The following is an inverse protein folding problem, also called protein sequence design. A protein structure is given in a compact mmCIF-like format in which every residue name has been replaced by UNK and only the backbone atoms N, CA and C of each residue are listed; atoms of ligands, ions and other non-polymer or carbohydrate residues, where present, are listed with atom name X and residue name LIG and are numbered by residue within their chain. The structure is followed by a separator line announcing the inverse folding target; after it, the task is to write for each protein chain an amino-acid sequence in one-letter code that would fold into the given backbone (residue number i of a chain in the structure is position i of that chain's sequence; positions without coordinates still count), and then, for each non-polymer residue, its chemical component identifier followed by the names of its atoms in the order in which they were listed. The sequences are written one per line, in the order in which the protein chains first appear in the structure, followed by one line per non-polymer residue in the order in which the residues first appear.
data_IF_325590870688
#
_entry.id   IF_325590870688
#
_cell.length_a   1.000
_cell.length_b   1.000
_cell.length_c   1.000
_cell.angle_alpha   90.00
_cell.angle_beta   90.00
_cell.angle_gamma   90.00
#
_symmetry.space_group_name_H-M   'P 1'
#
loop_
_entity.id
_entity.type
_entity.pdbx_description
1 polymer ?
#
# COMPACT_ATOMS: atom_id res chain seq x y z
N UNK A 1 1.17 9.69 0.51
CA UNK A 1 1.79 8.49 1.76
C UNK A 1 1.90 9.50 2.94
N UNK A 2 2.45 10.36 3.30
CA UNK A 2 2.94 11.29 4.38
C UNK A 2 2.15 12.14 5.49
N UNK A 3 1.31 12.68 4.40
CA UNK A 3 0.29 13.82 4.20
C UNK A 3 -1.21 12.70 5.39
N UNK A 4 -1.28 11.33 4.56
CA UNK A 4 -2.67 11.11 5.13
C UNK A 4 -1.70 10.22 6.63
N UNK A 5 -1.02 10.27 6.85
CA UNK A 5 -0.05 9.04 8.08
C UNK A 5 -0.14 10.40 9.14
N UNK A 6 0.20 10.92 8.36
CA UNK A 6 0.34 12.57 9.93
C UNK A 6 -0.87 12.77 10.28
N UNK A 7 -2.19 12.54 9.53
CA UNK A 7 -3.26 13.28 9.56
C UNK A 7 -4.11 12.78 11.01
N UNK A 8 -3.38 11.32 9.88
CA UNK A 8 -4.61 9.98 10.82
C UNK A 8 -3.86 9.59 12.58
N UNK A 9 -2.54 9.73 12.41
CA UNK A 9 -1.92 10.11 13.55
C UNK A 9 -2.06 11.04 14.83
N UNK A 10 -2.04 12.41 14.14
CA UNK A 10 -2.77 13.35 14.99
C UNK A 10 -4.13 13.31 15.75
N UNK A 11 -4.95 12.52 14.60
CA UNK A 11 -6.57 12.03 15.10
C UNK A 11 -6.91 11.41 15.76
N UNK A 12 -5.91 10.74 15.59
CA UNK A 12 -5.57 9.38 16.70
C UNK A 12 -5.30 10.00 18.00
N UNK A 13 -3.52 10.29 17.91
CA UNK A 13 -4.09 11.02 19.50
C UNK A 13 -4.69 11.73 19.97
N UNK A 14 -5.54 12.82 19.44
CA UNK A 14 -6.41 13.56 19.81
C UNK A 14 -7.71 13.26 20.36
N UNK A 15 -8.11 12.01 19.28
CA UNK A 15 -9.40 11.02 19.93
C UNK A 15 -9.16 10.30 21.45
N UNK A 16 -7.33 9.99 21.15
CA UNK A 16 -7.03 8.81 22.27
C UNK A 16 -6.99 10.02 24.00
N UNK A 17 -6.38 11.03 23.57
CA UNK A 17 -6.18 12.11 24.85
C UNK A 17 -7.53 12.73 25.41
N UNK A 18 -8.90 12.92 24.20
CA UNK A 18 -10.09 13.12 24.74
C UNK A 18 -10.76 11.86 25.56
N UNK A 19 -10.41 10.75 25.10
CA UNK A 19 -11.14 9.83 25.47
C UNK A 19 -10.67 9.51 26.91
N UNK A 20 -9.22 9.68 27.23
CA UNK A 20 -8.64 9.17 28.56
C UNK A 20 -8.32 10.03 29.32
N UNK A 21 -8.03 11.44 28.88
CA UNK A 21 -8.03 12.66 29.54
C UNK A 21 -9.17 13.37 29.84
N UNK A 22 -9.92 13.44 29.19
CA UNK A 22 -11.27 14.27 28.89
C UNK A 22 -12.73 13.58 29.32
N UNK A 23 -12.93 12.11 29.96
CA UNK A 23 -13.78 11.46 30.11
C UNK A 23 -15.18 12.22 29.50
N UNK A 24 -15.48 11.83 28.50
CA UNK A 24 -17.05 12.88 29.18
C UNK A 24 -17.97 12.12 29.81
N UNK A 25 -18.34 13.54 30.34
CA UNK A 25 -19.56 13.43 31.87
C UNK A 25 -21.02 12.96 30.96
N UNK A 26 -21.03 13.54 29.59
CA UNK A 26 -22.53 13.26 29.26
C UNK A 26 -22.15 12.11 27.75
N UNK A 27 -23.43 11.44 27.81
CA UNK A 27 -23.33 10.42 26.81
C UNK A 27 -23.46 11.10 25.38
N UNK A 28 -24.05 12.60 25.06
CA UNK A 28 -24.33 13.06 24.10
C UNK A 28 -22.21 13.80 23.32
N UNK A 29 -21.95 13.99 24.31
CA UNK A 29 -20.42 13.99 23.96
C UNK A 29 -19.74 13.15 23.98
N UNK A 30 -19.59 12.18 24.08
CA UNK A 30 -19.10 10.75 23.72
C UNK A 30 -19.38 10.29 22.46
N UNK A 31 -21.22 10.04 22.30
CA UNK A 31 -21.47 10.08 20.91
C UNK A 31 -21.45 11.05 19.63
N UNK A 32 -21.12 12.27 19.85
CA UNK A 32 -20.30 13.34 18.76
C UNK A 32 -19.04 12.68 18.44
N UNK A 33 -18.53 12.82 19.53
CA UNK A 33 -16.79 11.90 19.73
C UNK A 33 -16.49 10.61 18.51
N UNK A 34 -17.44 9.68 19.19
CA UNK A 34 -17.16 8.55 18.48
C UNK A 34 -17.58 8.77 16.95
N UNK A 35 -18.53 9.22 16.60
CA UNK A 35 -19.11 9.61 14.93
C UNK A 35 -17.79 10.27 14.49
N UNK A 36 -17.26 11.55 15.04
CA UNK A 36 -16.13 12.26 14.45
C UNK A 36 -15.18 10.99 14.14
N UNK A 37 -14.90 10.22 15.39
CA UNK A 37 -13.62 9.34 15.11
C UNK A 37 -14.07 8.23 14.34
N UNK A 38 -15.10 7.82 13.59
CA UNK A 38 -15.65 6.56 12.64
C UNK A 38 -15.66 7.05 11.53
N UNK A 39 -15.85 8.55 11.46
CA UNK A 39 -16.30 9.53 9.76
C UNK A 39 -14.57 9.38 9.11
N UNK A 40 -13.81 9.47 9.97
CA UNK A 40 -12.04 9.58 9.47
C UNK A 40 -11.65 8.46 9.37
N UNK A 41 -12.32 6.90 10.54
CA UNK A 41 -11.52 5.15 10.42
C UNK A 41 -12.14 4.85 8.82
N UNK A 42 -12.98 5.35 8.79
CA UNK A 42 -13.56 4.55 7.33
C UNK A 42 -13.19 4.91 6.09
N UNK A 43 -12.54 6.41 5.44
CA UNK A 43 -11.27 6.08 4.35
C UNK A 43 -10.41 6.19 5.39
N UNK A 44 -9.66 6.06 5.88
CA UNK A 44 -8.46 5.49 6.16
C UNK A 44 -8.37 4.25 6.16
N UNK A 45 -9.30 3.17 6.58
CA UNK A 45 -9.29 2.16 6.43
C UNK A 45 -9.11 1.57 4.93
N UNK A 46 -9.95 2.01 4.23
CA UNK A 46 -10.41 2.07 2.54
C UNK A 46 -8.83 2.53 1.92
N UNK A 47 -7.98 3.37 2.70
CA UNK A 47 -6.98 3.87 1.62
C UNK A 47 -6.22 2.76 2.19
N UNK A 48 -5.96 1.81 3.16
CA UNK A 48 -5.05 1.31 3.90
C UNK A 48 -4.55 -0.35 3.28
N UNK A 49 -6.38 -0.59 3.30
CA UNK A 49 -6.15 -2.19 2.11
C UNK A 49 -6.35 -1.42 0.59
N UNK A 50 -6.41 -0.28 -0.25
CA UNK A 50 -6.01 0.07 -1.05
C UNK A 50 -3.63 -0.21 -1.24
N UNK A 51 -3.46 0.22 -0.39
CA UNK A 51 -2.67 0.38 -0.16
C UNK A 51 -1.88 -1.24 0.02
N UNK A 52 -2.22 -1.91 1.18
CA UNK A 52 -1.80 -2.89 1.13
C UNK A 52 -1.64 -4.44 0.33
N UNK A 53 -2.77 -4.21 -0.79
CA UNK A 53 -3.11 -4.76 -1.92
C UNK A 53 -2.15 -4.72 -3.16
N UNK A 54 -1.66 -2.93 -3.27
CA UNK A 54 -1.00 -2.49 -3.85
C UNK A 54 0.55 -3.51 -4.11
N UNK A 55 1.19 -3.34 -2.76
CA UNK A 55 2.50 -3.93 -1.96
C UNK A 55 2.58 -5.29 -2.32
N UNK A 56 1.66 -6.28 -2.95
CA UNK A 56 1.80 -7.55 -3.37
C UNK A 56 2.21 -8.24 -4.95
N UNK A 57 3.11 -6.75 -4.86
CA UNK A 57 4.40 -7.06 -6.60
C UNK A 57 4.96 -7.92 -5.70
N UNK A 58 4.72 -9.45 -5.62
CA UNK A 58 5.89 -10.33 -5.33
C UNK A 58 7.26 -9.80 -5.52
N UNK A 59 8.11 -9.85 -4.85
CA UNK A 59 9.59 -9.91 -5.53
C UNK A 59 9.94 -11.06 -6.42
N UNK A 60 9.79 -10.17 -7.50
CA UNK A 60 9.05 -11.55 -9.25
C UNK A 60 11.01 -11.96 -8.84
N UNK A 61 10.78 -13.32 -8.71
CA UNK A 61 12.40 -13.90 -8.93
C UNK A 61 12.76 -13.97 -10.30
N UNK A 62 14.14 -13.07 -10.06
CA UNK A 62 14.75 -13.10 -11.73
C UNK A 62 14.66 -13.76 -12.62
N UNK A 63 15.11 -15.09 -11.75
CA UNK A 63 14.85 -16.64 -12.39
C UNK A 63 13.34 -16.81 -13.36
N UNK A 64 12.32 -16.12 -12.46
CA UNK A 64 11.13 -16.70 -13.36
C UNK A 64 11.15 -15.80 -14.06
N UNK A 65 11.10 -14.40 -14.17
CA UNK A 65 10.78 -13.08 -15.38
C UNK A 65 12.05 -13.98 -17.05
N UNK A 66 13.69 -14.60 -16.64
CA UNK A 66 14.06 -14.79 -17.64
C UNK A 66 13.51 -15.85 -18.23
N UNK A 67 12.53 -17.02 -17.29
CA UNK A 67 12.12 -17.95 -17.73
C UNK A 67 11.13 -17.68 -18.55
N UNK A 68 9.82 -16.41 -18.32
CA UNK A 68 8.97 -16.43 -19.22
C UNK A 68 9.42 -14.87 -20.07
N UNK A 69 9.99 -14.71 -20.29
CA UNK A 69 11.22 -14.06 -21.55
C UNK A 69 11.35 -15.28 -22.63
N UNK A 70 11.96 -16.34 -21.82
CA UNK A 70 12.60 -17.75 -22.86
C UNK A 70 11.44 -18.21 -23.09
N UNK A 71 10.25 -18.37 -22.94
CA UNK A 71 8.38 -19.16 -23.28
C UNK A 71 8.46 -17.57 -24.50
N UNK A 72 8.35 -16.55 -24.23
CA UNK A 72 7.72 -15.26 -24.76
C UNK A 72 8.53 -15.56 -26.58
N UNK A 73 9.71 -15.18 -26.26
CA UNK A 73 10.77 -15.88 -27.41
C UNK A 73 10.78 -17.01 -28.26
N UNK A 74 10.56 -18.47 -27.41
CA UNK A 74 9.83 -19.75 -28.67
C UNK A 74 9.06 -19.29 -29.14
N UNK A 75 7.96 -18.76 -28.34
CA UNK A 75 6.32 -18.06 -29.04
C UNK A 75 6.41 -17.28 -30.18
N UNK A 76 7.22 -16.90 -30.72
CA UNK A 76 7.53 -15.85 -31.53
C UNK A 76 7.15 -14.86 -31.36
N UNK A 77 6.56 -14.29 -30.02
CA UNK A 77 5.73 -13.19 -29.83
C UNK A 77 6.55 -11.74 -29.69
N UNK A 78 8.22 -11.98 -29.24
CA UNK A 78 9.28 -10.78 -29.53
C UNK A 78 10.37 -11.42 -30.57
N UNK A 79 11.04 -9.96 -30.79
CA UNK A 79 12.19 -10.72 -31.59
C UNK A 79 13.31 -11.01 -30.54
N UNK A 80 14.22 -11.40 -31.28
CA UNK A 80 15.65 -11.59 -30.86
C UNK A 80 16.60 -10.66 -29.96
N UNK A 81 16.11 -9.18 -30.77
CA UNK A 81 16.71 -8.35 -30.55
C UNK A 81 16.14 -7.45 -28.82
N UNK A 82 14.62 -7.48 -28.90
CA UNK A 82 13.60 -7.45 -27.83
C UNK A 82 14.08 -8.23 -26.64
N UNK A 83 14.09 -9.69 -27.14
CA UNK A 83 14.35 -10.06 -25.91
C UNK A 83 16.04 -10.38 -25.32
N UNK A 84 17.02 -9.29 -26.20
CA UNK A 84 18.55 -9.72 -25.10
C UNK A 84 18.52 -8.15 -24.86
N UNK A 85 17.90 -7.14 -25.13
CA UNK A 85 17.85 -5.77 -24.48
C UNK A 85 17.08 -5.95 -22.92
N UNK A 86 15.90 -6.75 -23.14
CA UNK A 86 15.27 -7.46 -21.74
C UNK A 86 16.02 -7.94 -20.67
N UNK A 87 16.94 -8.78 -21.34
CA UNK A 87 17.79 -9.88 -20.11
C UNK A 87 18.85 -9.10 -19.76
N UNK A 88 19.21 -8.04 -20.61
CA UNK A 88 20.49 -7.36 -19.89
C UNK A 88 20.06 -6.17 -19.12
N UNK A 89 18.79 -5.99 -19.36
CA UNK A 89 18.46 -4.73 -18.16
C UNK A 89 18.06 -5.78 -16.54
N UNK A 90 17.10 -6.70 -17.27
CA UNK A 90 17.55 -8.09 -15.69
C UNK A 90 18.73 -8.30 -15.07
N UNK A 91 19.99 -8.79 -16.04
CA UNK A 91 20.75 -8.95 -15.33
C UNK A 91 21.86 -7.69 -14.72
N UNK A 92 21.68 -6.56 -15.34
CA UNK A 92 22.24 -5.12 -14.55
C UNK A 92 21.80 -5.03 -13.01
N UNK A 93 20.48 -5.34 -12.96
CA UNK A 93 19.82 -5.21 -11.48
C UNK A 93 19.97 -6.16 -10.24
N UNK A 94 20.83 -7.30 -10.81
CA UNK A 94 21.27 -8.10 -9.72
C UNK A 94 22.77 -7.65 -9.59
N UNK A 95 23.76 -6.91 -10.09
CA UNK A 95 24.69 -6.30 -10.14
C UNK A 95 24.73 -5.35 -8.93
#
# INVERSE_FOLDING_TARGET
MKVLSIIGIVLFTLTFLMIFGLVPEDSDSAAILGLLSMLYAIPFSIIALVVSSRRKKQPVNVHEQLLQLGELKEKNIISEYEFDQKKEKLLFKIK
#
